data_IF_687358512032
#
_entry.id   IF_687358512032
#
_cell.length_a   1.000
_cell.length_b   1.000
_cell.length_c   1.000
_cell.angle_alpha   90.00
_cell.angle_beta   90.00
_cell.angle_gamma   90.00
#
_symmetry.space_group_name_H-M   'P 1'
#
loop_
_entity.id
_entity.type
_entity.pdbx_description
1 polymer ?
#
# COMPACT_ATOMS: atom_id res chain seq x y z
N UNK A 1 25.95 -52.08 -36.83
CA UNK A 1 24.77 -52.43 -36.11
C UNK A 1 25.16 -50.97 -34.92
N UNK A 2 26.20 -50.54 -34.68
CA UNK A 2 26.48 -49.48 -33.15
C UNK A 2 26.01 -48.18 -33.96
N UNK A 3 26.00 -47.60 -34.70
CA UNK A 3 25.23 -46.19 -35.35
C UNK A 3 24.17 -46.07 -35.04
N UNK A 4 23.19 -47.00 -35.50
CA UNK A 4 21.70 -47.05 -34.49
C UNK A 4 21.68 -46.65 -33.25
N UNK A 5 22.54 -47.43 -32.50
CA UNK A 5 22.35 -47.66 -30.89
C UNK A 5 22.56 -46.32 -30.67
N UNK A 6 23.73 -45.44 -31.14
CA UNK A 6 24.17 -44.21 -30.76
C UNK A 6 23.26 -43.30 -30.96
N UNK A 7 22.56 -43.39 -32.46
CA UNK A 7 21.54 -41.95 -32.70
C UNK A 7 20.24 -42.65 -31.51
N UNK A 8 19.52 -43.68 -31.52
CA UNK A 8 18.76 -43.86 -30.37
C UNK A 8 19.44 -43.00 -29.06
N UNK A 9 20.28 -43.72 -28.42
CA UNK A 9 21.23 -43.10 -27.27
C UNK A 9 21.01 -41.37 -27.15
N UNK A 10 21.52 -40.96 -28.19
CA UNK A 10 21.54 -39.33 -28.75
C UNK A 10 20.00 -38.91 -27.76
N UNK A 11 19.01 -39.44 -29.22
CA UNK A 11 17.36 -39.21 -29.22
C UNK A 11 16.91 -39.16 -27.43
N UNK A 12 17.24 -40.10 -26.94
CA UNK A 12 16.35 -40.50 -25.94
C UNK A 12 17.26 -39.28 -24.93
N UNK A 13 18.68 -39.50 -24.80
CA UNK A 13 18.99 -37.91 -23.70
C UNK A 13 18.80 -36.83 -24.27
N UNK A 14 18.39 -36.50 -25.23
CA UNK A 14 17.61 -35.03 -25.48
C UNK A 14 16.13 -35.23 -25.39
N UNK A 15 15.44 -36.62 -25.35
CA UNK A 15 14.02 -36.23 -24.79
C UNK A 15 14.23 -36.41 -23.69
N UNK A 16 14.92 -36.81 -22.60
CA UNK A 16 15.29 -36.78 -21.50
C UNK A 16 15.63 -35.34 -20.81
N UNK A 17 16.56 -34.58 -21.79
CA UNK A 17 17.01 -33.41 -21.37
C UNK A 17 15.75 -32.13 -21.42
N UNK A 18 15.05 -32.61 -22.76
CA UNK A 18 13.77 -31.79 -22.64
C UNK A 18 12.62 -31.78 -21.87
N UNK A 19 12.42 -32.65 -21.02
CA UNK A 19 11.48 -33.01 -19.84
C UNK A 19 12.20 -32.24 -19.52
N UNK A 20 13.28 -32.24 -18.59
CA UNK A 20 14.05 -31.80 -17.58
C UNK A 20 13.61 -30.54 -17.38
N UNK A 21 14.12 -30.23 -18.54
CA UNK A 21 13.51 -28.34 -18.87
C UNK A 21 12.16 -28.02 -18.96
N UNK A 22 11.56 -28.81 -19.22
CA UNK A 22 9.96 -28.46 -19.59
C UNK A 22 9.41 -28.54 -18.26
N UNK A 23 9.71 -29.87 -17.53
CA UNK A 23 9.55 -30.00 -15.75
C UNK A 23 9.87 -28.17 -15.14
N UNK A 24 11.19 -27.76 -15.26
CA UNK A 24 11.81 -26.62 -14.28
C UNK A 24 10.93 -25.41 -14.91
N UNK A 25 10.39 -25.40 -16.47
CA UNK A 25 9.71 -24.18 -16.76
C UNK A 25 8.26 -24.69 -16.22
N UNK A 26 7.77 -25.78 -16.07
CA UNK A 26 6.16 -25.70 -15.57
C UNK A 26 6.29 -25.19 -13.95
N UNK A 27 7.52 -25.74 -13.31
CA UNK A 27 7.40 -25.60 -11.79
C UNK A 27 8.07 -23.85 -11.82
N UNK A 28 8.72 -23.82 -12.42
CA UNK A 28 9.01 -21.95 -12.31
C UNK A 28 7.82 -21.11 -12.69
N UNK A 29 6.83 -21.47 -13.34
CA UNK A 29 5.38 -21.33 -14.48
C UNK A 29 4.15 -21.29 -13.17
N UNK A 30 4.60 -22.15 -12.61
CA UNK A 30 3.89 -21.93 -11.37
C UNK A 30 4.32 -21.23 -10.15
N UNK A 31 5.00 -21.19 -9.58
CA UNK A 31 5.95 -20.68 -8.68
C UNK A 31 5.17 -18.73 -9.03
N UNK A 32 5.45 -18.56 -10.61
CA UNK A 32 5.63 -16.73 -11.12
C UNK A 32 3.63 -16.90 -10.89
N UNK A 33 3.22 -17.95 -11.06
CA UNK A 33 1.92 -17.50 -11.03
C UNK A 33 1.26 -17.86 -9.70
N UNK A 34 1.58 -18.20 -8.68
CA UNK A 34 1.26 -18.46 -7.69
C UNK A 34 1.77 -16.58 -7.19
N UNK A 35 3.02 -16.37 -6.87
CA UNK A 35 3.36 -14.84 -6.86
C UNK A 35 2.37 -13.90 -7.40
N UNK A 36 2.14 -14.02 -8.82
CA UNK A 36 1.33 -12.77 -9.57
C UNK A 36 -0.15 -12.87 -9.15
N UNK A 37 -0.86 -14.19 -8.63
CA UNK A 37 -1.93 -14.85 -8.30
C UNK A 37 -2.25 -15.15 -6.64
N UNK A 38 -1.22 -14.62 -5.98
CA UNK A 38 -1.24 -13.93 -4.73
C UNK A 38 -2.04 -12.67 -4.64
N UNK A 39 -2.76 -12.66 -5.19
CA UNK A 39 -3.86 -11.51 -5.31
C UNK A 39 -4.09 -10.49 -3.75
N UNK A 40 -3.38 -9.63 -3.92
CA UNK A 40 -3.99 -8.67 -2.34
C UNK A 40 -4.96 -9.18 -2.75
N UNK A 41 -4.74 -9.45 -1.38
CA UNK A 41 -6.25 -9.75 -0.17
C UNK A 41 -7.20 -9.23 -0.62
N UNK A 42 -7.99 -8.71 -1.09
CA UNK A 42 -9.64 -8.36 -1.81
C UNK A 42 -9.73 -7.43 -0.40
N UNK A 43 -8.76 -6.22 -0.03
CA UNK A 43 -9.67 -5.18 0.78
C UNK A 43 -11.19 -4.92 -0.05
N UNK A 44 -12.16 -5.14 1.09
CA UNK A 44 -13.38 -4.70 0.83
C UNK A 44 -13.43 -3.93 -0.32
N UNK A 45 -14.02 -3.70 -1.76
CA UNK A 45 -13.99 -2.84 -2.35
C UNK A 45 -13.84 -2.02 -2.27
N UNK A 46 -12.40 -1.34 -2.77
CA UNK A 46 -12.24 -0.06 -2.12
C UNK A 46 -13.00 1.02 -3.36
N UNK A 47 -14.02 1.77 -2.99
CA UNK A 47 -14.84 2.35 -3.61
C UNK A 47 -13.83 2.89 -5.23
N UNK A 48 -14.46 2.57 -6.12
CA UNK A 48 -13.85 3.68 -7.25
C UNK A 48 -13.32 4.97 -6.75
N UNK A 49 -11.92 4.66 -7.15
CA UNK A 49 -11.58 6.51 -6.86
C UNK A 49 -12.06 7.15 -7.47
N UNK A 50 -13.33 8.24 -6.57
CA UNK A 50 -13.72 9.18 -6.63
C UNK A 50 -12.44 10.42 -6.76
N UNK A 51 -12.50 10.53 -7.85
CA UNK A 51 -11.09 11.84 -7.97
C UNK A 51 -11.38 12.65 -6.39
N UNK A 52 -10.51 12.26 -5.09
CA UNK A 52 -10.56 13.05 -3.76
C UNK A 52 -10.13 14.84 -4.22
N UNK A 53 -11.10 15.44 -4.28
CA UNK A 53 -11.38 16.98 -4.64
C UNK A 53 -9.96 16.71 -3.31
N UNK A 54 -8.56 17.08 -3.85
CA UNK A 54 -7.19 17.32 -3.11
C UNK A 54 -7.76 18.21 -1.90
N UNK A 55 -7.52 18.34 -0.35
CA UNK A 55 -8.13 19.37 0.12
C UNK A 55 -7.40 20.61 -0.06
N UNK A 56 -7.87 22.05 0.01
CA UNK A 56 -7.19 22.83 -0.55
C UNK A 56 -5.71 23.38 0.21
N UNK A 57 -5.75 22.69 1.69
CA UNK A 57 -4.97 22.82 2.43
C UNK A 57 -3.33 22.01 2.12
N UNK A 58 -3.56 20.98 1.20
CA UNK A 58 -2.54 20.04 0.33
C UNK A 58 -1.45 20.82 -0.54
N UNK A 59 -0.44 21.30 -0.65
CA UNK A 59 0.53 21.25 -1.16
C UNK A 59 0.68 20.56 -2.25
N UNK A 60 0.52 21.64 -3.47
CA UNK A 60 0.65 20.74 -5.23
C UNK A 60 2.19 19.77 -5.05
N UNK A 61 1.76 18.73 -5.09
CA UNK A 61 3.04 17.61 -5.33
C UNK A 61 3.52 16.65 -4.21
N UNK A 62 2.52 17.08 -3.13
CA UNK A 62 2.65 16.16 -2.06
C UNK A 62 1.91 14.89 -2.31
N UNK A 63 2.87 13.38 -1.77
CA UNK A 63 2.50 12.07 -1.64
C UNK A 63 1.94 11.73 -0.26
N UNK A 64 0.90 10.87 -0.89
CA UNK A 64 -0.44 10.41 0.04
C UNK A 64 0.36 8.88 0.51
N UNK A 65 0.61 8.55 1.51
CA UNK A 65 0.90 7.08 2.14
C UNK A 65 -0.10 6.54 2.78
N UNK A 66 -0.37 5.53 3.19
CA UNK A 66 -0.83 4.81 3.76
C UNK A 66 -0.58 4.42 5.52
N UNK A 67 0.82 4.74 5.36
CA UNK A 67 1.50 3.76 7.33
C UNK A 67 2.11 5.74 6.92
N UNK A 68 2.74 6.02 8.01
CA UNK A 68 4.18 6.73 8.64
C UNK A 68 4.54 6.48 9.69
N UNK A 69 5.55 5.53 9.26
CA UNK A 69 6.68 5.17 10.48
C UNK A 69 7.59 5.98 10.72
N UNK A 70 7.72 6.44 11.89
CA UNK A 70 8.96 7.20 12.48
C UNK A 70 10.45 6.28 13.19
N UNK A 71 11.48 6.78 13.32
CA UNK A 71 12.33 6.46 13.73
C UNK A 71 12.71 6.02 15.67
N UNK A 72 11.54 6.34 15.72
CA UNK A 72 11.26 6.05 17.75
C UNK A 72 10.22 4.47 17.42
N UNK A 73 10.28 4.25 16.42
CA UNK A 73 9.16 2.82 15.99
C UNK A 73 7.61 3.17 15.69
N UNK A 74 7.08 4.19 16.40
CA UNK A 74 5.71 4.82 16.22
C UNK A 74 5.47 4.37 15.20
N UNK A 75 3.99 4.70 14.85
CA UNK A 75 3.50 4.62 13.31
C UNK A 75 2.28 5.26 13.45
N UNK A 76 1.53 5.82 12.15
CA UNK A 76 0.38 6.24 12.00
C UNK A 76 -0.44 6.03 11.12
N UNK A 77 -1.52 5.24 10.57
CA UNK A 77 -2.02 4.79 9.92
C UNK A 77 -3.26 5.05 9.24
N UNK A 78 -3.73 4.93 8.19
CA UNK A 78 -5.04 5.14 7.27
C UNK A 78 -5.88 4.55 8.47
N UNK A 79 -7.41 4.92 8.71
CA UNK A 79 -8.39 4.28 9.51
C UNK A 79 -8.23 5.05 10.83
N UNK A 80 -6.81 5.22 11.49
CA UNK A 80 -6.37 5.65 13.06
C UNK A 80 -7.55 6.66 13.57
N UNK A 81 -8.05 6.90 14.55
CA UNK A 81 -8.72 7.64 14.83
C UNK A 81 -8.00 9.05 15.60
N UNK A 82 -8.66 10.27 15.45
CA UNK A 82 -7.89 11.37 16.08
C UNK A 82 -7.12 11.16 17.41
N UNK A 83 -7.93 10.73 18.36
CA UNK A 83 -7.55 10.60 19.52
C UNK A 83 -6.28 9.54 19.72
N UNK A 84 -5.84 8.06 18.94
CA UNK A 84 -4.99 7.48 18.53
C UNK A 84 -3.91 8.26 17.75
N UNK A 85 -3.80 9.36 17.06
CA UNK A 85 -3.12 9.51 16.76
C UNK A 85 -2.48 10.86 17.67
N UNK A 86 -2.92 11.24 18.72
CA UNK A 86 -3.36 12.29 19.62
C UNK A 86 -2.17 11.65 20.27
N UNK A 87 -2.64 10.46 21.06
CA UNK A 87 -2.06 9.15 22.12
C UNK A 87 -0.49 9.28 21.70
N UNK A 88 -0.87 8.66 20.11
CA UNK A 88 0.95 8.31 19.65
C UNK A 88 1.97 9.15 20.23
N UNK A 89 1.54 10.50 19.34
CA UNK A 89 2.59 11.72 18.82
C UNK A 89 2.76 12.26 19.89
N UNK A 90 1.77 12.58 20.77
CA UNK A 90 1.48 13.65 21.87
C UNK A 90 1.26 15.06 20.77
N UNK A 91 0.28 15.70 22.00
CA UNK A 91 -0.41 16.95 21.53
C UNK A 91 0.60 18.48 21.16
N UNK A 92 1.79 18.25 21.08
CA UNK A 92 3.17 18.94 21.10
C UNK A 92 3.52 18.63 19.62
N UNK A 93 3.12 17.95 18.92
CA UNK A 93 3.35 17.51 17.86
C UNK A 93 2.31 18.18 16.82
N UNK A 94 1.64 18.05 17.44
CA UNK A 94 0.34 19.50 16.47
C UNK A 94 0.62 20.88 16.51
N UNK A 95 1.01 20.82 15.34
CA UNK A 95 1.74 22.39 15.06
C UNK A 95 0.68 23.81 15.28
N UNK A 96 -0.89 23.50 15.62
CA UNK A 96 -1.67 24.64 15.81
C UNK A 96 -2.10 24.27 14.85
N UNK A 97 -2.13 24.35 13.49
CA UNK A 97 -2.37 24.87 11.81
C UNK A 97 -3.59 23.58 11.79
N UNK A 98 -4.29 23.86 11.34
CA UNK A 98 -5.55 23.10 11.37
C UNK A 98 -6.49 24.02 10.47
N UNK A 99 -7.17 23.00 8.76
CA UNK A 99 -8.40 23.48 7.94
C UNK A 99 -9.11 23.12 7.94
N UNK A 100 -10.50 23.62 8.13
CA UNK A 100 -11.69 22.34 7.77
C UNK A 100 -12.50 22.45 6.14
N UNK A 101 -12.48 21.52 5.97
CA UNK A 101 -13.18 21.55 4.17
C UNK A 101 -14.59 20.77 4.30
N UNK A 102 -14.93 20.10 3.14
CA UNK A 102 -16.34 19.48 3.57
C UNK A 102 -15.89 18.54 2.26
N UNK A 103 -16.02 17.22 3.12
CA UNK A 103 -15.90 16.06 2.37
C UNK A 103 -17.23 15.45 1.81
N UNK A 104 -16.91 14.45 1.27
CA UNK A 104 -17.50 13.11 1.11
C UNK A 104 -19.13 12.60 1.63
N UNK A 105 -18.98 12.71 3.15
CA UNK A 105 -19.44 12.22 4.01
C UNK A 105 -19.75 13.09 5.50
N UNK A 106 -18.85 14.33 5.48
CA UNK A 106 -18.99 15.03 6.82
C UNK A 106 -17.91 15.90 6.94
N UNK A 107 -17.79 17.09 7.80
CA UNK A 107 -17.06 17.82 7.60
C UNK A 107 -15.24 17.00 7.41
N UNK A 108 -14.43 17.93 6.68
CA UNK A 108 -12.96 17.09 6.71
C UNK A 108 -11.92 17.97 7.28
N UNK A 109 -11.44 17.64 7.73
CA UNK A 109 -10.35 18.32 8.82
C UNK A 109 -8.56 17.71 8.13
N UNK A 110 -7.67 19.05 7.90
CA UNK A 110 -6.69 18.45 7.15
C UNK A 110 -5.66 19.20 8.76
N UNK A 111 -5.02 18.21 9.64
CA UNK A 111 -4.17 18.93 10.41
C UNK A 111 -2.97 18.95 9.92
N UNK A 112 -1.29 19.90 10.45
CA UNK A 112 -0.41 19.67 10.32
C UNK A 112 0.06 19.76 11.85
N UNK A 113 1.29 18.89 11.19
CA UNK A 113 2.02 17.75 12.25
C UNK A 113 3.46 18.20 11.85
N UNK A 114 4.44 18.13 13.08
CA UNK A 114 5.58 18.15 13.11
C UNK A 114 6.28 17.55 14.36
N UNK A 115 7.04 16.45 13.70
CA UNK A 115 7.22 15.52 14.91
C UNK A 115 8.50 14.87 14.54
N UNK A 116 9.96 14.54 15.87
CA UNK A 116 10.98 14.33 15.04
C UNK A 116 11.77 15.10 13.96
N UNK A 117 11.08 16.51 13.50
CA UNK A 117 11.69 17.51 12.79
C UNK A 117 11.35 17.16 11.73
N UNK A 118 10.31 15.86 11.05
CA UNK A 118 9.24 16.10 10.48
C UNK A 118 8.09 16.22 9.95
N UNK A 119 7.81 16.75 8.78
CA UNK A 119 6.69 17.65 8.78
C UNK A 119 5.50 16.85 7.86
N UNK A 120 4.21 16.65 8.20
CA UNK A 120 3.35 15.90 7.48
C UNK A 120 2.17 16.12 7.61
N UNK A 121 0.87 15.90 7.09
CA UNK A 121 -0.28 16.57 6.84
C UNK A 121 -0.86 15.26 7.35
N UNK A 122 -2.13 15.13 8.36
CA UNK A 122 -3.24 14.30 8.60
C UNK A 122 -4.70 14.53 8.05
N UNK A 123 -5.41 14.14 7.28
CA UNK A 123 -6.44 14.24 6.82
C UNK A 123 -7.69 13.32 7.79
N UNK A 124 -8.37 14.32 8.06
CA UNK A 124 -9.31 13.51 8.56
C UNK A 124 -10.72 13.17 8.34
N UNK A 125 -11.65 12.59 8.17
CA UNK A 125 -12.82 12.23 7.55
C UNK A 125 -13.44 11.59 8.20
N UNK A 126 -15.45 11.09 8.55
CA UNK A 126 -15.61 10.38 8.95
C UNK A 126 -16.01 9.37 7.47
N UNK A 127 -16.30 7.97 8.12
CA UNK A 127 -16.31 7.07 6.96
C UNK A 127 -17.48 6.72 6.66
N UNK A 128 -18.32 7.20 7.56
CA UNK A 128 -19.86 6.87 7.41
C UNK A 128 -20.61 8.33 8.00
N UNK A 129 -21.96 8.28 7.49
CA UNK A 129 -22.59 10.01 7.61
C UNK A 129 -22.83 9.77 9.23
N UNK A 130 -21.93 11.24 9.43
CA UNK A 130 -21.96 11.08 11.15
C UNK A 130 -20.88 10.45 12.09
N UNK A 131 -20.51 9.59 11.68
CA UNK A 131 -19.16 8.41 11.64
C UNK A 131 -18.14 9.58 12.54
N UNK A 132 -17.74 8.89 13.74
CA UNK A 132 -15.88 9.55 14.23
C UNK A 132 -15.01 9.75 13.04
N UNK A 133 -14.72 11.02 13.12
CA UNK A 133 -13.97 11.24 12.10
C UNK A 133 -12.23 10.26 12.35
N UNK A 134 -11.83 9.64 11.22
CA UNK A 134 -10.73 8.90 11.42
C UNK A 134 -9.74 9.35 10.44
N UNK A 135 -8.56 9.24 10.27
CA UNK A 135 -7.27 9.31 9.44
C UNK A 135 -7.69 8.52 7.94
N UNK A 136 -7.84 9.77 7.00
CA UNK A 136 -8.79 9.58 5.45
C UNK A 136 -6.80 9.25 4.90
N UNK A 137 -6.64 10.24 4.86
CA UNK A 137 -4.87 10.31 4.43
C UNK A 137 -3.76 11.08 5.25
N UNK A 138 -2.56 10.57 4.76
CA UNK A 138 -1.91 10.98 5.09
C UNK A 138 -0.78 11.51 4.42
N UNK A 139 -0.21 12.75 3.87
CA UNK A 139 0.62 13.49 3.06
C UNK A 139 2.23 14.23 3.57
N UNK A 140 2.53 14.02 2.77
CA UNK A 140 4.10 14.02 2.80
C UNK A 140 4.30 15.14 1.79
N UNK A 141 4.57 16.17 2.51
CA UNK A 141 5.14 17.17 1.29
C UNK A 141 5.93 17.59 0.88
#
# INVERSE_FOLDING_TARGET
MDALRVRLGSALEWLIAATFLAATLAVGSLILREVRVARPIATPAAARPVAIDSPAAIPAGAVSVPVLPFADGKEIHVGDTVAGVATRLGRAAETGRLEVDRGALGERLSRFYEYAGFRFIVVYEPFERRGEPRVAAIYLP
#
